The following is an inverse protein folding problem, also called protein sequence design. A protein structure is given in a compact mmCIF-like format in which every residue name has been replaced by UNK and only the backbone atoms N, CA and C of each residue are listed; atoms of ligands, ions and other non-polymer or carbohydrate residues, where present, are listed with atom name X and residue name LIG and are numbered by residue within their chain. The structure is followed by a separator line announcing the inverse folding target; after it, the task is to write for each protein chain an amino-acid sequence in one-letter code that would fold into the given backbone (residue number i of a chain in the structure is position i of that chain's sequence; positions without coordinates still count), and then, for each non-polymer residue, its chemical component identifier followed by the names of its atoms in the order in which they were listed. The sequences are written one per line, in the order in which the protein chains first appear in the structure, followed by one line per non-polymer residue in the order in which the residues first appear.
data_IF_430507353127
#
_entry.id   IF_430507353127
#
_cell.length_a   1.000
_cell.length_b   1.000
_cell.length_c   1.000
_cell.angle_alpha   90.00
_cell.angle_beta   90.00
_cell.angle_gamma   90.00
#
_symmetry.space_group_name_H-M   'P 1'
#
loop_
_entity.id
_entity.type
_entity.pdbx_description
1 polymer ?
#
# COMPACT_ATOMS: atom_id res chain seq x y z
N UNK A 1 2.86 11.87 -6.47
CA UNK A 1 2.51 10.87 -6.31
C UNK A 1 2.96 9.98 -4.65
N UNK A 2 2.55 9.20 -4.20
CA UNK A 2 2.79 8.94 -2.94
C UNK A 2 2.64 7.39 -2.05
N UNK A 3 3.29 6.49 -1.96
CA UNK A 3 2.53 5.53 -1.13
C UNK A 3 3.04 4.90 0.22
N UNK A 4 2.29 4.22 1.04
CA UNK A 4 2.65 3.83 2.37
C UNK A 4 2.21 2.42 2.40
N UNK A 5 3.33 1.79 3.28
CA UNK A 5 3.08 0.39 3.51
C UNK A 5 3.05 0.31 4.78
N UNK A 6 1.94 -0.67 5.35
CA UNK A 6 0.82 -0.98 6.27
C UNK A 6 0.88 -2.49 6.81
N UNK A 7 1.71 -2.39 8.07
CA UNK A 7 1.16 -3.85 8.74
C UNK A 7 0.48 -3.98 9.46
N UNK A 8 -0.66 -4.98 9.23
CA UNK A 8 -1.80 -5.14 10.05
C UNK A 8 -2.31 -6.86 9.67
N UNK A 9 -3.02 -6.46 11.10
CA UNK A 9 -3.12 -8.23 11.40
C UNK A 9 -5.00 -7.97 10.18
N UNK A 10 -5.11 -8.49 9.58
CA UNK A 10 -6.51 -9.34 9.07
C UNK A 10 -6.82 -10.48 8.96
N UNK A 11 -8.24 -10.70 9.65
CA UNK A 11 -8.86 -11.92 9.65
C UNK A 11 -7.68 -12.82 10.47
N UNK A 12 -6.95 -12.61 10.68
CA UNK A 12 -6.14 -13.18 11.95
C UNK A 12 -4.82 -13.84 11.15
N UNK A 13 -4.51 -13.01 10.43
CA UNK A 13 -3.51 -13.01 9.17
C UNK A 13 -2.91 -12.12 9.19
N UNK A 14 -1.39 -11.80 8.90
CA UNK A 14 -0.40 -10.85 9.08
C UNK A 14 -1.17 -10.03 7.16
N UNK A 15 -1.05 -8.96 7.19
CA UNK A 15 -1.35 -8.69 5.31
C UNK A 15 -0.60 -7.38 5.47
N UNK A 16 0.06 -7.56 4.47
CA UNK A 16 1.17 -5.62 3.78
C UNK A 16 0.07 -5.47 2.59
N UNK A 17 -0.77 -4.11 3.65
CA UNK A 17 -1.10 -3.17 2.94
C UNK A 17 -0.30 -2.07 1.86
N UNK A 18 -0.76 -2.02 0.80
CA UNK A 18 0.17 -1.23 0.25
C UNK A 18 -1.28 0.20 -0.04
N UNK A 19 -0.57 1.05 0.31
CA UNK A 19 -1.71 2.19 0.00
C UNK A 19 -1.14 3.22 -0.67
N UNK A 20 -1.82 3.74 -2.02
CA UNK A 20 -1.14 4.29 -3.39
C UNK A 20 -1.72 5.92 -3.27
N UNK A 21 -1.47 6.76 -3.69
CA UNK A 21 -2.27 8.24 -3.97
C UNK A 21 -1.59 8.34 -4.96
N UNK A 22 -2.48 8.01 -6.37
CA UNK A 22 -2.25 7.99 -7.58
C UNK A 22 -1.69 9.26 -7.98
N UNK A 23 -1.58 9.62 -9.23
CA UNK A 23 -1.17 11.11 -10.09
C UNK A 23 -2.89 11.26 -10.15
N UNK A 24 -3.48 12.93 -9.91
CA UNK A 24 -4.47 13.23 -10.60
C UNK A 24 -4.89 12.74 -12.12
N UNK A 25 -4.08 12.97 -12.90
CA UNK A 25 -3.71 12.67 -14.28
C UNK A 25 -4.48 10.69 -14.63
N UNK A 26 -4.08 10.32 -13.71
CA UNK A 26 -4.58 8.68 -13.80
C UNK A 26 -6.20 8.81 -13.98
N UNK A 27 -7.07 7.59 -14.86
CA UNK A 27 -8.43 7.61 -14.56
C UNK A 27 -8.78 6.10 -14.20
N UNK A 28 -9.85 6.13 -13.71
CA UNK A 28 -10.35 5.02 -12.81
C UNK A 28 -9.99 3.79 -13.36
N UNK A 29 -9.98 3.57 -14.53
CA UNK A 29 -9.42 2.54 -15.35
C UNK A 29 -7.71 2.23 -14.89
N UNK A 30 -7.21 3.29 -15.63
CA UNK A 30 -5.87 3.24 -15.41
C UNK A 30 -5.28 2.65 -13.93
N UNK A 31 -6.04 3.15 -12.62
CA UNK A 31 -5.97 3.03 -11.68
C UNK A 31 -6.43 1.55 -11.13
N UNK A 32 -7.34 1.31 -11.74
CA UNK A 32 -7.69 -0.70 -11.78
C UNK A 32 -6.41 -1.72 -12.16
N UNK A 33 -6.03 -0.95 -13.34
CA UNK A 33 -4.61 -1.36 -13.98
C UNK A 33 -3.64 -1.60 -13.46
N UNK A 34 -3.60 -0.70 -12.76
CA UNK A 34 -2.19 -0.19 -11.88
C UNK A 34 -2.06 -1.62 -10.29
N UNK A 35 -3.78 -1.11 -10.01
CA UNK A 35 -3.84 -1.97 -8.77
C UNK A 35 -3.48 -3.61 -9.19
N UNK A 36 -3.98 -3.68 -9.86
CA UNK A 36 -4.04 -5.16 -10.55
C UNK A 36 -2.48 -5.56 -11.15
N UNK A 37 -1.56 -5.05 -11.88
CA UNK A 37 -0.36 -5.21 -12.17
C UNK A 37 0.47 -5.15 -10.76
N UNK A 38 0.31 -4.06 -9.62
CA UNK A 38 1.37 -3.89 -8.98
C UNK A 38 1.37 -5.03 -7.73
N UNK A 39 0.04 -5.40 -7.56
CA UNK A 39 -0.73 -6.85 -6.89
C UNK A 39 0.32 -8.01 -7.22
N UNK A 40 0.55 -7.90 -8.35
CA UNK A 40 1.09 -9.47 -9.00
C UNK A 40 2.78 -9.16 -9.57
N UNK A 41 3.38 -8.11 -9.47
CA UNK A 41 4.92 -7.52 -9.49
C UNK A 41 4.88 -7.53 -8.22
N UNK A 42 4.28 -7.29 -6.69
CA UNK A 42 4.58 -7.54 -5.71
C UNK A 42 4.48 -8.70 -5.12
N UNK A 43 3.37 -9.71 -5.42
CA UNK A 43 3.51 -11.25 -4.97
C UNK A 43 4.12 -12.07 -5.60
N UNK A 44 4.94 -11.80 -7.08
CA UNK A 44 6.16 -12.23 -7.77
C UNK A 44 7.46 -11.65 -6.99
N UNK A 45 7.45 -10.82 -6.64
CA UNK A 45 8.94 -9.96 -6.24
C UNK A 45 9.34 -10.15 -5.00
N UNK A 46 8.64 -10.25 -4.29
CA UNK A 46 8.89 -10.12 -3.07
C UNK A 46 8.49 -12.11 -1.95
N UNK A 47 7.62 -12.65 -2.99
CA UNK A 47 7.10 -13.62 -2.65
C UNK A 47 5.54 -14.07 -1.40
N UNK A 48 5.51 -12.67 -1.35
CA UNK A 48 3.98 -12.99 -0.23
C UNK A 48 3.09 -11.91 -0.64
N UNK A 49 2.00 -12.26 -0.26
CA UNK A 49 0.62 -11.76 -0.71
C UNK A 49 1.11 -10.35 0.29
N UNK A 50 0.55 -8.97 -0.50
CA UNK A 50 0.05 -7.54 -0.13
C UNK A 50 -0.70 -7.40 -1.13
N UNK A 51 -1.95 -6.68 -0.18
CA UNK A 51 -3.16 -5.89 -0.49
C UNK A 51 -2.68 -4.76 -1.34
N UNK A 52 -3.25 -4.36 -2.44
CA UNK A 52 -2.96 -3.31 -3.16
C UNK A 52 -4.44 -2.00 -2.78
N UNK A 53 -4.08 -1.19 -2.36
CA UNK A 53 -5.24 0.13 -2.32
C UNK A 53 -4.81 1.14 -2.93
N UNK A 54 -5.84 2.03 -4.31
CA UNK A 54 -5.41 2.97 -4.98
C UNK A 54 -6.50 3.79 -3.98
N UNK A 55 -6.08 4.92 -3.56
CA UNK A 55 -6.95 6.23 -2.50
C UNK A 55 -7.31 6.97 -3.87
N UNK A 56 -7.95 8.36 -3.46
CA UNK A 56 -7.83 9.34 -4.05
C UNK A 56 -6.29 10.32 -4.25
N UNK A 57 -6.54 10.84 -5.01
CA UNK A 57 -5.20 11.65 -4.60
C UNK A 57 -4.67 12.80 -4.06
N UNK A 58 -3.90 13.05 -3.31
CA UNK A 58 -3.35 14.01 -2.15
C UNK A 58 -4.12 13.32 -0.57
N UNK A 59 -4.60 12.19 -0.34
CA UNK A 59 -5.00 11.24 0.52
C UNK A 59 -4.00 10.85 1.55
N UNK A 60 -2.52 11.07 1.17
CA UNK A 60 -1.76 10.19 1.74
C UNK A 60 -0.59 11.30 2.16
N UNK A 61 -0.66 11.80 3.37
CA UNK A 61 -0.06 13.04 4.52
C UNK A 61 1.57 13.03 3.58
N UNK A 62 1.49 13.95 3.00
CA UNK A 62 3.37 14.02 2.55
C UNK A 62 3.99 14.92 4.22
N UNK A 63 5.11 14.31 3.75
CA UNK A 63 6.17 14.25 5.46
C UNK A 63 7.08 14.82 4.62
N UNK A 64 7.59 16.75 5.32
CA UNK A 64 8.39 17.61 4.31
C UNK A 64 9.90 17.52 4.80
N UNK A 65 10.22 16.18 5.67
CA UNK A 65 11.54 15.75 5.85
C UNK A 65 11.55 14.33 5.69
N UNK A 66 11.65 13.10 6.75
CA UNK A 66 12.12 11.44 6.08
C UNK A 66 10.63 11.63 6.23
N UNK A 67 10.08 10.83 4.81
CA UNK A 67 8.74 10.31 4.58
C UNK A 67 8.67 8.70 5.32
N UNK A 68 7.78 8.83 6.21
CA UNK A 68 7.42 7.72 7.31
C UNK A 68 6.47 7.01 6.33
N UNK A 69 7.06 5.33 5.22
CA UNK A 69 6.71 5.26 4.55
C UNK A 69 5.70 3.88 5.02
N UNK A 70 6.41 3.38 6.01
CA UNK A 70 6.09 2.26 6.76
C UNK A 70 5.49 2.44 8.01
N UNK A 71 4.39 1.81 8.48
CA UNK A 71 3.39 1.38 9.90
C UNK A 71 2.97 0.40 10.18
N UNK A 72 3.79 0.33 11.19
CA UNK A 72 3.17 -1.38 11.83
C UNK A 72 2.23 -1.00 12.56
N UNK A 73 0.78 -1.70 12.68
CA UNK A 73 -0.16 -1.43 13.20
C UNK A 73 -0.26 -2.97 13.85
N UNK A 74 0.36 -3.68 13.85
CA UNK A 74 0.13 -5.69 14.90
C UNK A 74 0.44 -5.02 16.19
N UNK A 75 -0.65 -5.29 16.76
CA UNK A 75 -0.61 -4.83 18.52
C UNK A 75 0.06 -6.08 18.79
N UNK A 76 0.38 -7.06 18.27
CA UNK A 76 0.81 -8.59 19.06
C UNK A 76 2.16 -8.65 18.47
N UNK A 77 3.02 -8.13 18.47
CA UNK A 77 4.64 -9.12 17.68
C UNK A 77 4.95 -9.95 19.05
N UNK A 78 5.23 -11.14 18.84
CA UNK A 78 5.33 -11.99 19.65
C UNK A 78 7.16 -11.75 19.73
N UNK A 79 7.87 -11.17 20.21
CA UNK A 79 9.51 -11.20 20.38
C UNK A 79 9.99 -12.34 21.08
#
# INVERSE_FOLDING_TARGET
DEFQIVFRRHDGLDDILIRIDPSPSLSLIERDGLRTRLAADLRTGLGIRATVEIGEPGSLPRWDHKARRVRDERTEVPF
#
